data_IF_082332686185
#
_entry.id   IF_082332686185
#
_cell.length_a   1.000
_cell.length_b   1.000
_cell.length_c   1.000
_cell.angle_alpha   90.00
_cell.angle_beta   90.00
_cell.angle_gamma   90.00
#
_symmetry.space_group_name_H-M   'P 1'
#
loop_
_entity.id
_entity.type
_entity.pdbx_description
1 polymer ?
#
# COMPACT_ATOMS: atom_id res chain seq x y z
N UNK A 1 5.78 -1.99 18.74
CA UNK A 1 6.41 -2.18 17.62
C UNK A 1 7.20 -1.03 17.60
N UNK A 2 9.07 -1.90 17.87
CA UNK A 2 10.14 -1.10 17.98
C UNK A 2 10.30 -0.30 17.04
N UNK A 3 9.97 1.04 18.39
CA UNK A 3 10.75 2.70 18.19
C UNK A 3 12.34 2.57 18.78
N UNK A 4 12.89 1.80 18.00
CA UNK A 4 14.77 1.39 18.19
C UNK A 4 15.41 2.11 17.38
N UNK A 5 16.30 2.69 17.21
CA UNK A 5 17.32 3.38 16.63
C UNK A 5 17.86 1.98 15.78
N UNK A 6 18.20 1.89 14.38
CA UNK A 6 18.45 0.58 13.78
C UNK A 6 18.18 0.78 12.17
N UNK A 7 18.76 0.16 11.63
CA UNK A 7 18.69 -0.68 10.30
C UNK A 7 17.91 -1.86 9.68
N UNK A 8 16.67 -1.64 9.30
CA UNK A 8 15.62 -2.14 8.78
C UNK A 8 15.95 -3.10 7.23
N UNK A 9 16.09 -4.20 6.64
CA UNK A 9 16.47 -4.44 5.45
C UNK A 9 15.64 -5.48 5.61
N UNK A 10 14.46 -5.45 4.08
CA UNK A 10 12.89 -6.50 3.67
C UNK A 10 13.54 -6.45 1.82
N UNK A 11 13.86 -7.68 1.43
CA UNK A 11 13.99 -8.43 0.19
C UNK A 11 12.76 -8.81 -0.28
N UNK A 12 12.23 -8.32 -1.73
CA UNK A 12 10.72 -8.68 -2.12
C UNK A 12 12.24 -9.72 -3.45
N UNK A 13 11.81 -10.76 -2.84
CA UNK A 13 12.78 -12.04 -3.52
C UNK A 13 11.68 -12.51 -4.70
N UNK A 14 11.83 -11.92 -6.00
CA UNK A 14 11.11 -12.47 -6.98
C UNK A 14 10.72 -13.77 -7.69
N UNK A 15 11.34 -14.82 -6.59
CA UNK A 15 10.62 -16.31 -7.49
C UNK A 15 8.92 -16.49 -6.87
N UNK A 16 8.81 -15.86 -8.43
CA UNK A 16 7.46 -16.13 -8.50
C UNK A 16 6.95 -15.55 -10.05
N UNK A 17 7.95 -16.11 -11.17
CA UNK A 17 6.93 -16.48 -12.99
C UNK A 17 8.35 -17.03 -13.50
N UNK A 18 9.52 -17.82 -12.86
CA UNK A 18 9.88 -18.58 -14.36
C UNK A 18 10.67 -19.69 -13.54
N UNK A 19 9.93 -20.81 -13.59
CA UNK A 19 10.66 -21.96 -13.01
C UNK A 19 11.47 -21.87 -14.34
N UNK A 20 12.85 -22.01 -13.80
CA UNK A 20 14.01 -22.25 -14.66
C UNK A 20 14.28 -23.88 -14.96
N UNK A 21 13.63 -25.04 -15.14
CA UNK A 21 14.44 -25.94 -15.38
C UNK A 21 15.85 -25.99 -16.28
N UNK A 22 16.78 -26.11 -15.95
CA UNK A 22 17.87 -26.93 -16.60
C UNK A 22 17.33 -27.86 -17.43
N UNK A 23 17.00 -28.20 -18.34
CA UNK A 23 16.98 -29.42 -19.61
C UNK A 23 17.14 -28.76 -20.80
N UNK A 24 18.89 -29.06 -21.60
CA UNK A 24 19.37 -28.52 -22.68
C UNK A 24 19.11 -28.46 -24.02
N UNK A 25 17.65 -28.87 -24.31
CA UNK A 25 17.80 -28.70 -25.66
C UNK A 25 15.99 -28.72 -25.97
N UNK A 26 15.21 -27.78 -25.26
CA UNK A 26 13.99 -27.68 -26.10
C UNK A 26 13.81 -25.92 -25.26
N UNK A 27 14.57 -24.97 -25.89
CA UNK A 27 14.53 -23.29 -25.63
C UNK A 27 13.01 -22.98 -26.43
N UNK A 28 11.91 -23.28 -25.47
CA UNK A 28 10.63 -22.91 -25.59
C UNK A 28 10.28 -22.09 -24.18
N UNK A 29 10.53 -20.57 -24.61
CA UNK A 29 9.93 -19.37 -23.27
C UNK A 29 8.13 -19.67 -23.74
N UNK A 30 7.77 -20.55 -22.40
CA UNK A 30 6.29 -20.33 -22.86
C UNK A 30 5.57 -18.82 -22.09
N UNK A 31 6.20 -18.01 -23.36
CA UNK A 31 5.56 -16.56 -22.90
C UNK A 31 4.15 -16.63 -23.31
N UNK A 32 3.53 -17.34 -24.20
CA UNK A 32 2.70 -17.52 -25.22
C UNK A 32 1.74 -19.01 -25.27
N UNK A 33 0.89 -18.91 -24.30
CA UNK A 33 0.35 -20.24 -23.89
C UNK A 33 -1.21 -19.94 -23.96
N UNK A 34 -2.30 -21.22 -23.94
CA UNK A 34 -3.79 -20.81 -24.11
C UNK A 34 -3.87 -20.17 -22.24
N UNK A 35 -4.12 -19.53 -22.00
CA UNK A 35 -4.39 -18.60 -20.70
C UNK A 35 -3.31 -17.40 -20.13
N UNK A 36 -2.44 -16.86 -21.31
CA UNK A 36 -1.17 -16.25 -20.60
C UNK A 36 -1.82 -15.01 -20.54
N UNK A 37 -1.76 -13.87 -19.64
CA UNK A 37 -2.48 -12.85 -19.28
C UNK A 37 -1.64 -11.61 -20.28
N UNK A 38 -1.01 -11.74 -21.34
CA UNK A 38 0.06 -10.55 -21.80
C UNK A 38 -0.65 -10.58 -23.63
N UNK A 39 -1.57 -12.02 -23.80
CA UNK A 39 -1.24 -12.04 -25.47
C UNK A 39 -1.41 -10.76 -26.06
N UNK A 40 -2.33 -9.56 -25.63
CA UNK A 40 -2.19 -8.39 -26.25
C UNK A 40 -0.78 -7.74 -26.35
N UNK A 41 0.04 -7.65 -25.51
CA UNK A 41 1.55 -7.38 -25.34
C UNK A 41 2.70 -7.65 -26.58
N UNK A 42 2.34 -9.40 -27.11
CA UNK A 42 2.85 -9.49 -28.30
C UNK A 42 3.09 -8.80 -29.54
N UNK A 43 1.84 -8.55 -30.20
CA UNK A 43 1.75 -7.66 -31.22
C UNK A 43 2.39 -6.33 -31.25
N UNK A 44 2.15 -5.92 -30.08
CA UNK A 44 3.01 -4.15 -29.71
C UNK A 44 4.23 -4.25 -29.59
N UNK A 45 5.20 -4.84 -28.74
CA UNK A 45 6.69 -5.54 -28.83
C UNK A 45 7.19 -6.05 -29.88
N UNK A 46 6.47 -7.01 -30.52
CA UNK A 46 7.22 -7.90 -31.10
C UNK A 46 7.81 -9.35 -30.73
N UNK A 47 7.89 -10.13 -31.52
CA UNK A 47 8.05 -11.92 -30.89
C UNK A 47 9.68 -11.41 -30.15
N UNK A 48 10.36 -11.17 -31.91
CA UNK A 48 11.95 -11.52 -32.17
C UNK A 48 12.51 -10.18 -30.89
N UNK A 49 11.96 -9.17 -30.62
CA UNK A 49 12.28 -8.05 -29.78
C UNK A 49 12.59 -8.72 -28.68
N UNK A 50 10.89 -8.47 -27.86
CA UNK A 50 10.76 -9.61 -26.71
C UNK A 50 11.77 -10.71 -26.18
N UNK A 51 12.10 -11.61 -27.06
CA UNK A 51 13.14 -13.12 -26.72
C UNK A 51 14.14 -12.14 -26.53
N UNK A 52 14.44 -10.65 -27.14
CA UNK A 52 15.70 -10.71 -28.22
C UNK A 52 16.05 -9.75 -25.85
N UNK A 53 14.98 -9.06 -25.60
CA UNK A 53 15.48 -7.79 -24.90
C UNK A 53 14.87 -9.16 -23.19
N UNK A 54 14.32 -10.05 -23.33
CA UNK A 54 14.41 -11.04 -21.63
C UNK A 54 15.47 -11.37 -21.55
N UNK A 55 16.48 -12.05 -22.85
CA UNK A 55 17.29 -12.55 -22.34
C UNK A 55 18.62 -11.61 -22.17
N UNK A 56 18.77 -10.48 -22.99
CA UNK A 56 19.52 -9.58 -22.79
C UNK A 56 19.59 -9.28 -21.13
N UNK A 57 18.86 -8.73 -20.42
CA UNK A 57 18.93 -8.60 -18.90
C UNK A 57 18.31 -9.14 -17.60
N UNK A 58 19.11 -9.69 -16.63
CA UNK A 58 18.69 -10.24 -15.33
C UNK A 58 17.91 -9.38 -15.21
N UNK A 59 16.96 -10.49 -14.28
CA UNK A 59 16.08 -9.43 -13.29
C UNK A 59 16.61 -8.77 -12.02
N UNK A 60 16.37 -7.81 -11.89
CA UNK A 60 16.71 -7.19 -10.65
C UNK A 60 16.49 -6.98 -9.86
N UNK A 61 17.58 -6.84 -8.32
CA UNK A 61 16.69 -6.92 -7.07
C UNK A 61 15.69 -5.94 -6.46
N UNK A 62 15.16 -6.19 -5.71
CA UNK A 62 14.24 -5.16 -5.09
C UNK A 62 14.34 -5.07 -3.48
N UNK A 63 15.12 -4.00 -3.44
CA UNK A 63 15.23 -3.95 -1.33
C UNK A 63 14.18 -2.70 -1.12
N UNK A 64 13.78 -3.10 0.25
CA UNK A 64 13.23 -1.72 1.13
C UNK A 64 14.72 -1.93 2.08
N UNK A 65 14.77 -0.98 2.45
CA UNK A 65 15.91 -0.46 3.46
C UNK A 65 14.67 1.17 4.34
N UNK A 66 15.05 0.63 5.78
CA UNK A 66 14.71 1.75 6.80
C UNK A 66 15.85 2.01 7.64
N UNK A 67 16.07 3.48 7.85
CA UNK A 67 17.11 3.31 9.21
C UNK A 67 16.39 4.55 9.80
N UNK A 68 17.26 4.23 11.29
CA UNK A 68 17.41 6.15 12.19
C UNK A 68 18.37 5.59 12.74
N UNK A 69 19.30 6.51 13.29
CA UNK A 69 18.89 8.25 12.73
C UNK A 69 19.35 8.25 11.21
N UNK A 70 19.12 9.78 10.53
CA UNK A 70 19.79 9.77 9.56
C UNK A 70 21.02 10.71 9.58
N UNK A 71 21.08 11.24 10.58
CA UNK A 71 22.73 12.21 10.52
C UNK A 71 23.54 11.72 11.72
N UNK A 72 24.50 12.45 11.47
CA UNK A 72 25.73 12.06 12.58
C UNK A 72 26.02 13.48 13.01
N UNK A 73 25.89 13.77 14.51
CA UNK A 73 26.02 14.90 14.54
C UNK A 73 26.03 16.47 14.34
N UNK A 74 26.60 16.44 13.08
CA UNK A 74 27.49 18.34 12.73
C UNK A 74 27.84 17.94 11.60
N UNK A 75 27.69 16.37 11.08
CA UNK A 75 28.80 16.28 9.92
C UNK A 75 27.93 15.72 8.65
N UNK A 76 27.26 15.14 9.04
CA UNK A 76 26.63 14.13 8.20
C UNK A 76 25.09 14.09 8.14
N UNK A 77 24.59 14.05 6.81
CA UNK A 77 23.06 13.27 6.65
C UNK A 77 22.95 12.69 5.72
N UNK A 78 21.83 11.38 5.69
CA UNK A 78 21.60 10.96 4.49
C UNK A 78 20.00 11.50 4.42
N UNK A 79 19.78 11.16 3.01
CA UNK A 79 18.58 11.61 2.40
C UNK A 79 17.74 10.83 1.31
N UNK A 80 16.76 10.49 0.59
CA UNK A 80 16.19 10.20 -0.41
C UNK A 80 16.75 8.54 -0.35
N UNK A 81 17.11 7.13 -1.21
CA UNK A 81 17.04 6.34 -0.72
C UNK A 81 18.46 5.96 -0.04
N UNK A 82 19.32 6.48 0.16
CA UNK A 82 20.62 6.43 0.76
C UNK A 82 19.71 6.16 2.32
N UNK A 83 18.66 6.69 2.77
CA UNK A 83 17.76 6.94 4.10
C UNK A 83 17.11 5.92 4.18
N UNK A 84 16.11 5.64 2.77
CA UNK A 84 15.08 5.05 2.74
C UNK A 84 14.87 4.63 1.52
N UNK A 85 15.70 3.78 0.80
CA UNK A 85 15.38 2.73 -0.48
C UNK A 85 13.70 2.01 -0.37
N UNK A 86 13.36 2.01 -1.71
CA UNK A 86 11.78 2.05 -1.09
C UNK A 86 11.55 1.14 -2.43
N UNK A 87 10.57 0.07 -2.36
CA UNK A 87 10.21 -0.81 -3.87
C UNK A 87 9.75 0.23 -4.68
N UNK A 88 9.51 0.25 -5.58
CA UNK A 88 9.12 0.96 -7.06
C UNK A 88 7.73 0.75 -7.07
N UNK A 89 7.24 0.16 -6.45
CA UNK A 89 5.37 -0.33 -6.85
C UNK A 89 4.63 0.38 -6.26
N UNK A 90 5.12 1.72 -5.65
CA UNK A 90 4.33 3.21 -5.76
C UNK A 90 4.23 3.91 -6.71
N UNK A 91 5.88 4.27 -6.60
CA UNK A 91 6.69 5.20 -7.71
C UNK A 91 6.60 6.55 -6.89
N UNK A 92 7.14 6.52 -5.76
CA UNK A 92 6.92 7.50 -4.45
C UNK A 92 8.71 7.79 -3.91
N UNK A 93 9.40 6.97 -4.35
CA UNK A 93 10.62 6.95 -3.74
C UNK A 93 11.53 8.61 -4.43
N UNK A 94 11.69 8.40 -6.10
CA UNK A 94 11.99 10.54 -6.32
C UNK A 94 11.33 11.29 -5.48
N UNK A 95 9.91 11.16 -5.48
CA UNK A 95 8.95 12.03 -4.32
C UNK A 95 9.39 12.43 -3.07
N UNK A 96 9.35 11.65 -2.63
CA UNK A 96 9.70 11.50 -0.78
C UNK A 96 10.79 12.12 -0.95
N UNK A 97 12.38 11.40 -2.11
CA UNK A 97 13.29 12.12 -1.73
C UNK A 97 13.69 13.66 -2.26
N UNK A 98 12.31 13.70 -2.69
CA UNK A 98 12.34 15.55 -3.46
C UNK A 98 11.87 16.10 -2.33
N UNK A 99 11.16 15.91 -0.96
CA UNK A 99 10.29 16.29 -0.14
C UNK A 99 11.09 16.29 0.56
N UNK A 100 12.25 15.82 0.88
CA UNK A 100 13.55 15.47 2.06
C UNK A 100 14.05 16.97 1.84
N UNK A 101 14.24 17.08 0.40
CA UNK A 101 15.01 18.12 0.04
C UNK A 101 14.23 19.58 0.64
N UNK A 102 13.30 19.89 0.67
CA UNK A 102 11.91 20.47 0.88
C UNK A 102 12.17 20.57 2.21
N UNK A 103 12.20 19.69 3.16
CA UNK A 103 11.92 19.51 4.68
C UNK A 103 12.98 19.89 4.94
N UNK A 104 14.41 19.66 5.06
CA UNK A 104 15.97 20.01 5.07
C UNK A 104 15.91 21.76 4.44
N UNK A 105 15.94 21.84 3.54
CA UNK A 105 15.50 23.33 3.41
C UNK A 105 14.95 24.67 4.18
N UNK A 106 14.02 23.92 4.95
CA UNK A 106 12.69 24.84 5.31
C UNK A 106 13.37 24.44 6.92
N UNK A 107 13.93 23.71 7.27
CA UNK A 107 14.88 23.54 8.75
C UNK A 107 16.10 24.47 8.93
N UNK A 108 17.00 24.29 7.68
CA UNK A 108 18.30 24.91 7.74
C UNK A 108 17.66 26.50 7.64
N UNK A 109 16.73 26.86 6.83
CA UNK A 109 16.20 28.09 7.04
C UNK A 109 16.06 28.87 8.70
N UNK A 110 16.08 27.84 9.20
CA UNK A 110 15.84 28.70 10.79
C UNK A 110 17.31 29.01 11.22
N UNK A 111 17.02 29.69 12.91
CA UNK A 111 18.50 29.93 13.40
C UNK A 111 18.84 29.21 14.33
N UNK A 112 18.75 27.93 13.87
CA UNK A 112 19.24 26.86 14.54
C UNK A 112 20.94 26.50 14.56
N UNK A 113 21.54 25.65 15.57
CA UNK A 113 22.70 25.01 15.48
C UNK A 113 22.57 23.93 14.38
N UNK A 114 23.74 23.56 13.73
CA UNK A 114 23.70 22.75 12.62
C UNK A 114 23.08 21.24 13.04
N UNK A 115 24.17 20.48 13.95
CA UNK A 115 23.37 19.67 14.78
C UNK A 115 22.18 19.63 15.78
N UNK A 116 21.41 20.17 16.01
CA UNK A 116 19.78 20.49 16.36
C UNK A 116 19.26 20.69 14.90
N UNK A 117 19.51 20.99 13.93
CA UNK A 117 18.96 21.25 12.47
C UNK A 117 18.50 19.79 12.45
N UNK A 118 20.09 19.22 12.00
CA UNK A 118 19.89 17.47 11.68
C UNK A 118 19.19 16.98 12.41
N UNK A 119 19.01 16.71 14.12
CA UNK A 119 18.37 16.08 14.62
C UNK A 119 16.95 16.34 14.58
N UNK A 120 16.61 17.80 14.09
CA UNK A 120 15.57 18.03 14.02
C UNK A 120 14.39 17.41 12.85
N UNK A 121 15.70 17.45 11.31
CA UNK A 121 14.97 16.83 10.05
C UNK A 121 14.71 15.09 10.46
N UNK A 122 15.87 14.78 11.48
CA UNK A 122 15.50 13.43 11.38
C UNK A 122 14.28 12.44 12.02
N UNK A 123 13.96 13.64 13.20
CA UNK A 123 13.18 13.76 14.22
C UNK A 123 11.39 13.38 13.49
N UNK A 124 11.54 14.67 12.45
CA UNK A 124 10.48 14.71 11.94
C UNK A 124 9.90 14.34 10.69
N UNK A 125 10.94 13.87 10.01
CA UNK A 125 10.81 12.88 8.43
C UNK A 125 10.50 11.58 8.78
N UNK A 126 11.60 11.13 9.68
CA UNK A 126 11.15 9.16 9.89
C UNK A 126 10.24 8.75 10.03
N UNK A 127 9.09 9.32 10.43
CA UNK A 127 7.78 8.65 10.54
C UNK A 127 6.90 8.29 8.78
N UNK A 128 7.65 9.20 8.02
CA UNK A 128 7.00 9.60 6.44
C UNK A 128 7.64 8.60 6.03
N UNK A 129 8.90 8.34 6.40
CA UNK A 129 10.05 7.73 5.28
C UNK A 129 9.57 5.96 5.32
N UNK A 130 9.18 6.18 7.05
CA UNK A 130 8.97 4.86 7.11
C UNK A 130 7.71 3.66 6.15
N UNK A 131 6.72 4.50 6.51
CA UNK A 131 5.44 5.06 6.10
C UNK A 131 5.13 4.51 4.82
N UNK A 132 6.06 5.44 3.98
CA UNK A 132 5.89 4.97 2.72
C UNK A 132 6.58 4.09 2.07
N UNK A 133 7.87 3.73 2.99
CA UNK A 133 8.32 2.09 2.45
C UNK A 133 7.45 1.37 2.81
N UNK A 134 6.60 1.18 3.91
CA UNK A 134 5.10 0.52 4.01
C UNK A 134 4.19 0.49 2.98
N UNK A 135 3.90 1.64 2.96
CA UNK A 135 3.11 1.78 1.64
C UNK A 135 3.29 1.34 0.11
N UNK A 136 4.29 1.57 0.13
CA UNK A 136 5.05 0.72 -1.09
C UNK A 136 5.33 -0.78 -1.42
N UNK A 137 5.41 -1.51 0.06
CA UNK A 137 5.44 -2.57 0.64
C UNK A 137 4.34 -3.23 0.05
N UNK A 138 3.15 -2.75 0.23
CA UNK A 138 1.46 -3.15 0.48
C UNK A 138 0.82 -2.87 -0.45
N UNK A 139 1.49 -1.49 -1.40
CA UNK A 139 1.10 -1.85 -2.96
C UNK A 139 1.09 -2.90 -3.66
N UNK A 140 2.52 -3.32 -3.77
CA UNK A 140 2.86 -4.73 -4.08
C UNK A 140 1.71 -5.38 -3.80
N UNK A 141 1.77 -5.66 -2.67
CA UNK A 141 0.68 -7.16 -2.09
C UNK A 141 -0.62 -6.83 -2.76
N UNK A 142 -1.12 -5.46 -3.08
CA UNK A 142 -2.73 -5.25 -3.56
C UNK A 142 -2.41 -5.60 -4.73
N UNK A 143 -1.65 -5.36 -5.80
CA UNK A 143 -0.97 -5.32 -7.15
C UNK A 143 -1.44 -7.10 -7.37
N UNK A 144 -0.25 -7.20 -6.84
CA UNK A 144 -0.08 -9.30 -6.92
C UNK A 144 -1.30 -10.00 -6.72
N UNK A 145 -2.31 -9.34 -5.71
CA UNK A 145 -3.32 -10.85 -5.32
C UNK A 145 -4.53 -9.96 -5.13
N UNK A 146 -4.78 -8.76 -4.25
CA UNK A 146 -5.95 -8.07 -3.76
C UNK A 146 -6.84 -7.67 -5.04
N UNK A 147 -6.47 -7.31 -5.76
CA UNK A 147 -6.69 -6.29 -7.22
C UNK A 147 -7.54 -7.88 -7.87
N UNK A 148 -7.53 -9.01 -7.54
CA UNK A 148 -8.18 -10.30 -8.17
C UNK A 148 -9.15 -10.69 -7.47
N UNK A 149 -9.16 -9.84 -6.22
CA UNK A 149 -10.62 -9.86 -5.33
C UNK A 149 -11.68 -9.24 -5.14
N UNK A 150 -13.10 -9.72 -5.64
CA UNK A 150 -14.31 -9.07 -5.46
C UNK A 150 -14.60 -7.87 -4.38
N UNK A 151 -14.45 -8.78 -3.37
CA UNK A 151 -14.55 -7.72 -1.85
C UNK A 151 -13.41 -6.54 -1.81
N UNK A 152 -12.48 -6.36 -2.81
CA UNK A 152 -11.54 -5.86 -2.60
C UNK A 152 -11.91 -4.37 -3.94
N UNK A 153 -12.22 -4.60 -4.92
CA UNK A 153 -13.29 -4.11 -6.25
C UNK A 153 -14.36 -3.69 -5.41
N UNK A 154 -15.17 -4.13 -5.02
CA UNK A 154 -16.62 -3.57 -3.73
C UNK A 154 -16.12 -2.29 -3.34
N UNK A 155 -14.61 -2.43 -2.14
CA UNK A 155 -14.12 -1.81 -1.18
C UNK A 155 -14.03 -0.33 -2.38
N UNK A 156 -12.92 -0.40 -3.48
CA UNK A 156 -12.67 0.42 -4.32
C UNK A 156 -13.58 1.38 -4.86
N UNK A 157 -14.83 0.71 -4.82
CA UNK A 157 -15.92 1.34 -5.77
C UNK A 157 -16.75 2.27 -4.70
N UNK A 158 -16.67 1.46 -3.48
CA UNK A 158 -17.29 2.36 -2.24
C UNK A 158 -16.16 3.45 -1.85
N UNK A 159 -15.20 3.65 -2.18
CA UNK A 159 -14.24 4.42 -1.55
C UNK A 159 -14.31 5.82 -2.78
N UNK A 160 -14.64 5.37 -4.27
CA UNK A 160 -14.54 6.36 -4.99
C UNK A 160 -16.20 6.70 -4.92
N UNK A 161 -17.19 6.11 -4.33
CA UNK A 161 -18.59 6.94 -4.06
C UNK A 161 -18.46 7.56 -3.48
N UNK A 162 -17.68 7.35 -1.89
CA UNK A 162 -17.37 8.22 -0.80
C UNK A 162 -16.86 9.44 -0.80
N UNK A 163 -15.62 9.12 -1.91
CA UNK A 163 -15.30 10.27 -2.48
C UNK A 163 -15.96 11.42 -3.02
N UNK A 164 -16.82 10.77 -3.80
CA UNK A 164 -17.91 11.39 -4.60
C UNK A 164 -18.70 12.39 -4.01
N UNK A 165 -19.35 11.35 -3.15
CA UNK A 165 -20.13 12.15 -2.23
C UNK A 165 -19.77 13.17 -0.97
N UNK A 166 -18.86 12.96 -0.82
CA UNK A 166 -18.01 13.30 0.90
C UNK A 166 -16.60 13.21 0.15
N UNK A 167 -16.00 15.13 -0.05
CA UNK A 167 -15.15 15.37 -0.60
C UNK A 167 -13.41 15.03 0.85
N UNK A 168 -14.31 15.05 1.37
CA UNK A 168 -13.70 14.59 3.22
C UNK A 168 -13.00 13.57 2.85
N UNK A 169 -13.69 12.33 2.53
CA UNK A 169 -13.43 10.96 2.40
C UNK A 169 -12.22 10.74 1.31
N UNK A 170 -11.41 10.95 1.70
CA UNK A 170 -9.48 10.85 0.55
C UNK A 170 -9.10 9.61 0.80
N UNK A 171 -9.66 8.95 -0.77
CA UNK A 171 -9.06 7.62 -0.89
C UNK A 171 -7.53 7.37 -0.64
N UNK A 172 -7.08 5.85 -0.44
CA UNK A 172 -5.63 6.20 0.25
C UNK A 172 -4.57 6.20 -0.71
N UNK A 173 -4.53 5.71 -2.56
CA UNK A 173 -3.99 6.07 -3.60
C UNK A 173 -3.82 7.74 -3.70
N UNK A 174 -5.31 8.77 -3.78
CA UNK A 174 -5.44 10.07 -3.96
C UNK A 174 -4.35 10.46 -2.62
N UNK A 175 -5.11 10.42 -1.42
CA UNK A 175 -3.98 11.04 -0.44
C UNK A 175 -2.51 10.65 -0.41
N UNK A 176 -1.52 9.64 -0.84
CA UNK A 176 -0.65 9.34 -1.32
C UNK A 176 0.05 9.98 -2.06
N UNK A 177 -0.21 10.19 -3.54
CA UNK A 177 -0.49 10.18 -4.70
C UNK A 177 -0.77 11.96 -5.63
N UNK A 178 -1.73 12.36 -5.21
CA UNK A 178 -2.37 13.27 -5.23
C UNK A 178 -2.77 14.69 -3.82
N UNK A 179 -2.08 14.45 -2.99
CA UNK A 179 -1.59 15.45 -1.86
C UNK A 179 -0.70 15.64 -1.23
N UNK A 180 -0.53 16.67 -0.15
CA UNK A 180 0.73 16.97 0.46
C UNK A 180 0.57 16.51 1.93
N UNK A 181 -0.49 15.43 1.87
CA UNK A 181 -0.93 14.50 3.37
C UNK A 181 0.32 14.09 4.14
N UNK A 182 1.18 14.39 4.71
CA UNK A 182 2.04 13.17 5.50
C UNK A 182 1.50 11.88 5.76
N UNK A 183 2.63 11.08 5.01
CA UNK A 183 2.63 9.24 5.12
C UNK A 183 1.91 8.47 5.86
N UNK A 184 2.39 9.63 7.17
CA UNK A 184 1.82 8.18 8.71
C UNK A 184 0.62 8.68 8.33
N UNK A 185 0.33 9.91 8.05
CA UNK A 185 -1.28 10.33 8.19
C UNK A 185 -2.37 9.76 6.90
N UNK A 186 -1.76 9.49 5.86
CA UNK A 186 -2.16 8.59 4.55
C UNK A 186 -2.74 7.18 5.57
N UNK A 187 -1.82 6.81 6.54
CA UNK A 187 -1.86 5.43 7.00
C UNK A 187 -2.83 5.39 7.81
N UNK A 188 -2.70 6.78 8.60
CA UNK A 188 -3.91 6.64 9.98
C UNK A 188 -5.26 6.94 9.31
N UNK A 189 -5.43 7.53 8.12
CA UNK A 189 -6.69 8.57 7.88
C UNK A 189 -7.29 7.00 6.97
N UNK A 190 -6.24 6.23 6.37
CA UNK A 190 -6.70 4.64 5.93
C UNK A 190 -7.59 3.66 7.23
N UNK A 191 -6.22 3.66 7.95
CA UNK A 191 -6.99 2.76 9.06
C UNK A 191 -8.29 3.34 9.84
N UNK A 192 -8.17 4.68 9.87
CA UNK A 192 -9.72 5.09 10.25
C UNK A 192 -10.96 4.71 9.54
N UNK A 193 -10.89 5.05 8.67
CA UNK A 193 -12.36 5.13 7.52
C UNK A 193 -12.57 3.16 7.22
N UNK A 194 -11.31 2.70 7.00
CA UNK A 194 -11.63 0.81 7.86
C UNK A 194 -12.19 0.56 8.94
N UNK A 195 -11.86 1.30 9.85
CA UNK A 195 -12.71 1.42 11.48
C UNK A 195 -13.78 1.90 11.31
N UNK A 196 -14.23 2.94 10.59
CA UNK A 196 -15.53 3.65 10.45
C UNK A 196 -16.34 2.43 9.61
N UNK A 197 -15.55 2.18 8.41
CA UNK A 197 -16.80 1.06 7.81
C UNK A 197 -16.82 -0.32 8.71
N UNK A 198 -16.32 -0.68 9.91
CA UNK A 198 -16.30 -2.04 10.04
C UNK A 198 -17.19 -1.55 11.32
N UNK A 199 -17.51 -0.50 11.64
CA UNK A 199 -18.52 -0.14 13.13
C UNK A 199 -19.91 0.24 12.00
N UNK A 200 -19.90 0.66 10.72
CA UNK A 200 -21.24 0.60 10.04
C UNK A 200 -21.87 -0.57 9.84
N UNK A 201 -20.71 -1.12 9.10
CA UNK A 201 -21.46 -3.12 8.49
C UNK A 201 -21.52 -3.98 9.66
N UNK A 202 -21.16 -3.77 10.73
CA UNK A 202 -21.32 -4.28 12.10
C UNK A 202 -22.10 -4.32 12.91
N UNK A 203 -22.75 -2.71 12.77
CA UNK A 203 -24.13 -2.14 13.61
C UNK A 203 -25.43 -2.05 12.71
N UNK A 204 -25.47 -2.34 11.29
CA UNK A 204 -26.17 -2.78 10.07
C UNK A 204 -26.65 -4.05 10.35
N UNK A 205 -25.75 -4.90 10.37
CA UNK A 205 -25.79 -6.87 10.48
C UNK A 205 -26.75 -6.52 11.84
N UNK A 206 -26.32 -6.18 13.10
CA UNK A 206 -26.57 -6.44 14.44
C UNK A 206 -28.16 -5.83 14.17
N UNK A 207 -28.26 -4.73 13.59
CA UNK A 207 -30.33 -4.20 13.38
C UNK A 207 -30.67 -5.31 12.61
N UNK A 208 -30.32 -5.74 11.39
CA UNK A 208 -30.98 -6.72 10.84
C UNK A 208 -31.42 -8.25 11.42
N UNK A 209 -30.61 -8.48 12.45
CA UNK A 209 -30.75 -9.67 13.16
C UNK A 209 -31.26 -9.36 14.37
N UNK A 210 -31.57 -8.70 14.67
CA UNK A 210 -32.48 -7.97 15.79
C UNK A 210 -34.04 -7.69 15.19
N UNK A 211 -33.93 -6.83 14.39
CA UNK A 211 -35.05 -6.94 13.19
C UNK A 211 -35.67 -8.62 13.22
N UNK A 212 -34.95 -9.19 12.25
CA UNK A 212 -35.44 -9.93 12.16
C UNK A 212 -36.33 -11.35 12.84
N UNK A 213 -35.32 -11.17 14.46
CA UNK A 213 -35.46 -12.24 15.74
C UNK A 213 -36.86 -11.64 16.82
N UNK A 214 -36.89 -9.89 16.12
CA UNK A 214 -38.25 -9.83 16.92
C UNK A 214 -39.47 -10.03 15.79
N UNK A 215 -39.40 -9.95 14.66
CA UNK A 215 -40.42 -10.51 13.61
C UNK A 215 -40.82 -11.92 13.94
N UNK A 216 -39.70 -12.72 13.72
CA UNK A 216 -39.92 -14.02 13.87
C UNK A 216 -40.64 -14.34 15.18
N UNK A 217 -39.93 -14.12 16.42
CA UNK A 217 -40.97 -14.08 18.30
C UNK A 217 -42.35 -12.91 17.96
N UNK A 218 -42.46 -12.12 17.02
CA UNK A 218 -43.98 -11.66 16.79
C UNK A 218 -45.12 -12.66 16.17
N UNK A 219 -44.51 -12.84 15.17
CA UNK A 219 -44.57 -14.41 14.41
C UNK A 219 -45.04 -16.04 14.81
N UNK A 220 -44.21 -15.55 15.84
CA UNK A 220 -44.55 -17.50 16.90
C UNK A 220 -45.55 -17.34 17.91
N UNK A 221 -45.56 -16.30 18.89
CA UNK A 221 -46.10 -15.00 19.79
C UNK A 221 -48.11 -15.29 19.23
N UNK A 222 -48.17 -14.85 18.14
CA UNK A 222 -49.47 -14.29 17.76
C UNK A 222 -50.27 -15.99 17.25
N UNK A 223 -50.03 -16.95 17.38
CA UNK A 223 -50.93 -17.54 17.55
C UNK A 223 -51.30 -18.32 19.09
N UNK A 224 -49.96 -17.64 20.00
CA UNK A 224 -51.03 -18.34 21.54
C UNK A 224 -50.97 -17.24 22.61
N UNK A 225 -51.37 -15.58 21.83
CA UNK A 225 -52.20 -15.10 22.30
C UNK A 225 -53.55 -15.19 21.97
N UNK A 226 -53.65 -15.74 20.76
CA UNK A 226 -55.06 -16.01 20.26
C UNK A 226 -55.56 -17.13 20.81
N UNK A 227 -55.21 -18.07 21.44
CA UNK A 227 -55.65 -19.15 22.15
C UNK A 227 -55.64 -18.98 23.59
N UNK A 228 -55.66 -17.69 24.61
CA UNK A 228 -55.37 -17.38 25.24
C UNK A 228 -56.64 -16.25 25.89
N UNK A 229 -57.41 -16.21 24.58
CA UNK A 229 -58.59 -15.07 24.54
C UNK A 229 -59.94 -16.01 24.19
N UNK A 230 -59.61 -17.30 24.36
CA UNK A 230 -61.08 -17.76 23.98
C UNK A 230 -61.40 -19.23 25.56
#
# INVERSE_FOLDING_TARGET
>A
MAQGTGIICSEVNGRGAAAYEEEPQRRRVAIVGPGSTTRDALPLIGEEQLIKDFFKTRPQHLVSIKCKPYHYADKALILGDAAHAMVPYYGQGMNAGMEDVTLLTSILGQPLPLDEALAQFTEDRWKDAFAICDLAMYNYVEMRDLTKRWSFRCRKWLDTLLFRLFPGWIPLYNSVSFSSMPYSECIANRKWQDGLLKRIFGGSLLAVVLAGSACLVQRFLSPWTVMQSN
#
